data_IF_107444499678
#
_entry.id   IF_107444499678
#
_cell.length_a   1.000
_cell.length_b   1.000
_cell.length_c   1.000
_cell.angle_alpha   90.00
_cell.angle_beta   90.00
_cell.angle_gamma   90.00
#
_symmetry.space_group_name_H-M   'P 1'
#
loop_
_entity.id
_entity.type
_entity.pdbx_description
1 polymer ?
#
# COMPACT_ATOMS: atom_id res chain seq x y z
N UNK A 1 30.31 -5.23 -4.72
CA UNK A 1 29.57 -5.20 -5.25
C UNK A 1 27.83 -4.88 -5.13
N UNK A 2 27.63 -3.93 -4.15
CA UNK A 2 26.63 -3.63 -3.47
C UNK A 2 26.12 -2.10 -3.46
N UNK A 3 26.16 -1.31 -4.44
CA UNK A 3 25.83 0.09 -4.59
C UNK A 3 25.47 0.41 -5.68
N UNK A 4 24.44 -0.40 -6.56
CA UNK A 4 24.20 0.51 -7.90
C UNK A 4 22.38 -0.15 -7.55
N UNK A 5 21.17 -0.53 -7.34
CA UNK A 5 20.08 -0.76 -7.62
C UNK A 5 19.36 0.62 -6.52
N UNK A 6 19.71 1.26 -5.63
CA UNK A 6 19.57 2.28 -5.39
C UNK A 6 19.67 3.65 -6.03
N UNK A 7 20.59 4.04 -6.98
CA UNK A 7 20.34 5.14 -8.02
C UNK A 7 19.44 5.04 -8.96
N UNK A 8 18.92 4.73 -8.92
CA UNK A 8 17.35 4.33 -9.70
C UNK A 8 16.00 4.65 -9.12
N UNK A 9 15.94 5.06 -7.73
CA UNK A 9 14.56 5.47 -7.49
C UNK A 9 13.99 6.87 -8.23
N UNK A 10 13.03 6.68 -9.04
CA UNK A 10 12.69 7.83 -9.96
C UNK A 10 10.90 7.51 -9.26
N UNK A 11 10.67 8.65 -8.60
CA UNK A 11 9.55 8.58 -8.31
C UNK A 11 8.52 8.47 -9.07
N UNK A 12 8.53 8.63 -10.60
CA UNK A 12 7.54 8.78 -11.70
C UNK A 12 7.61 7.12 -11.94
N UNK A 13 8.30 6.04 -11.34
CA UNK A 13 8.35 4.62 -12.01
C UNK A 13 7.32 4.22 -11.12
N UNK A 14 7.62 4.43 -9.45
CA UNK A 14 6.44 4.42 -8.84
C UNK A 14 4.71 5.00 -9.54
N UNK A 15 4.74 6.01 -10.16
CA UNK A 15 3.31 6.31 -10.59
C UNK A 15 2.95 6.00 -12.04
N UNK A 16 4.24 4.94 -12.72
CA UNK A 16 4.09 4.84 -13.57
C UNK A 16 3.11 3.09 -13.72
N UNK A 17 3.93 2.29 -12.80
CA UNK A 17 3.24 1.19 -12.39
C UNK A 17 1.80 1.93 -11.30
N UNK A 18 1.58 2.58 -11.09
CA UNK A 18 0.06 3.07 -10.51
C UNK A 18 -0.46 3.20 -12.03
N UNK A 19 0.31 3.74 -13.08
CA UNK A 19 -0.49 4.12 -14.20
C UNK A 19 -1.24 2.91 -15.03
N UNK A 20 -0.61 1.77 -14.94
CA UNK A 20 -0.57 0.40 -15.34
C UNK A 20 -1.85 -0.13 -15.01
N UNK A 21 -2.85 0.65 -13.58
CA UNK A 21 -3.98 -0.01 -13.45
C UNK A 21 -4.76 1.13 -14.83
N UNK A 22 -4.91 0.72 -15.38
CA UNK A 22 -6.01 1.68 -16.42
C UNK A 22 -7.47 1.66 -15.80
N UNK A 23 -7.81 2.64 -15.18
CA UNK A 23 -9.36 2.88 -14.28
C UNK A 23 -10.13 2.95 -15.57
N UNK A 24 -10.74 2.24 -15.64
CA UNK A 24 -11.91 2.24 -16.67
C UNK A 24 -12.90 2.75 -16.05
N UNK A 25 -12.72 3.76 -16.51
CA UNK A 25 -14.26 5.23 -15.95
C UNK A 25 -15.40 4.98 -16.70
N UNK A 26 -16.41 4.15 -16.41
CA UNK A 26 -17.27 4.02 -17.77
C UNK A 26 -17.93 5.72 -17.68
N UNK A 27 -18.07 5.82 -18.98
CA UNK A 27 -18.74 6.98 -19.59
C UNK A 27 -19.87 6.82 -19.76
N UNK A 28 -20.61 7.63 -18.70
CA UNK A 28 -22.13 7.67 -18.74
C UNK A 28 -22.65 8.71 -17.92
N UNK A 29 -22.80 9.61 -18.44
CA UNK A 29 -24.36 10.50 -18.03
C UNK A 29 -24.00 11.69 -17.19
N UNK A 30 -23.72 12.98 -16.86
CA UNK A 30 -24.20 14.06 -16.10
C UNK A 30 -24.93 13.91 -15.51
N UNK A 31 -24.94 13.71 -13.63
CA UNK A 31 -25.77 14.73 -12.93
C UNK A 31 -25.31 14.26 -11.17
N UNK A 32 -24.65 15.27 -9.99
CA UNK A 32 -24.68 14.70 -9.11
C UNK A 32 -23.76 14.55 -8.45
N UNK A 33 -22.54 15.71 -7.82
CA UNK A 33 -21.70 15.59 -7.35
C UNK A 33 -21.99 15.32 -6.16
N UNK A 34 -21.89 14.22 -5.52
CA UNK A 34 -21.04 14.09 -4.12
C UNK A 34 -20.35 13.44 -4.03
N UNK A 35 -18.97 13.91 -3.06
CA UNK A 35 -17.66 13.99 -3.16
C UNK A 35 -17.51 12.21 -2.67
N UNK A 36 -17.66 11.10 -3.56
CA UNK A 36 -16.94 10.05 -3.42
C UNK A 36 -15.66 9.96 -3.34
N UNK A 37 -14.96 9.83 -2.45
CA UNK A 37 -13.46 10.01 -2.28
C UNK A 37 -13.28 8.36 -1.83
N UNK A 38 -14.08 7.50 -1.93
CA UNK A 38 -13.66 6.09 -2.08
C UNK A 38 -13.16 5.51 -3.45
N UNK A 39 -12.26 4.68 -3.37
CA UNK A 39 -11.39 3.86 -4.79
C UNK A 39 -11.37 2.30 -4.74
N UNK A 40 -12.61 2.21 -5.73
CA UNK A 40 -12.74 0.78 -5.12
C UNK A 40 -13.27 0.30 -6.66
N UNK A 41 -12.82 -1.27 -6.75
CA UNK A 41 -13.19 -1.55 -8.18
C UNK A 41 -14.42 -2.56 -8.45
N UNK A 42 -15.27 -2.68 -9.14
CA UNK A 42 -16.68 -3.53 -9.37
C UNK A 42 -16.59 -4.80 -8.15
N UNK A 43 -17.41 -5.02 -7.81
CA UNK A 43 -17.14 -6.19 -6.86
C UNK A 43 -17.34 -7.48 -8.10
N UNK A 44 -16.26 -9.06 -8.19
CA UNK A 44 -16.44 -9.95 -9.02
C UNK A 44 -17.67 -10.50 -8.34
N UNK A 45 -18.89 -10.47 -8.63
CA UNK A 45 -19.71 -11.50 -8.13
C UNK A 45 -19.76 -12.54 -7.41
N UNK A 46 -18.53 -13.20 -7.01
CA UNK A 46 -18.07 -14.30 -6.34
C UNK A 46 -18.84 -14.60 -5.07
N UNK A 47 -18.63 -13.37 -4.31
CA UNK A 47 -19.22 -13.81 -2.98
C UNK A 47 -20.57 -13.81 -2.62
N UNK A 48 -21.38 -14.58 -1.87
CA UNK A 48 -22.59 -15.05 -1.61
C UNK A 48 -23.06 -13.43 -0.91
N UNK A 49 -24.61 -12.95 -1.57
CA UNK A 49 -24.77 -12.24 -0.85
C UNK A 49 -24.96 -11.28 0.60
N UNK A 50 -25.30 -12.90 1.00
CA UNK A 50 -25.20 -12.70 2.51
C UNK A 50 -24.19 -13.71 3.36
N UNK A 51 -23.69 -12.95 4.34
CA UNK A 51 -22.70 -14.09 4.33
C UNK A 51 -22.92 -15.16 5.59
N UNK A 52 -22.38 -15.94 4.96
CA UNK A 52 -23.18 -17.69 6.13
C UNK A 52 -21.63 -17.73 6.91
N UNK A 53 -21.83 -18.69 7.83
CA UNK A 53 -21.17 -19.33 8.80
C UNK A 53 -19.45 -19.54 8.47
N UNK A 54 -19.70 -19.81 6.87
CA UNK A 54 -18.31 -20.50 6.77
C UNK A 54 -17.17 -19.63 5.70
N UNK A 55 -16.30 -19.71 6.13
CA UNK A 55 -14.95 -18.88 5.65
C UNK A 55 -14.98 -18.85 3.96
N UNK A 56 -15.40 -17.78 3.41
CA UNK A 56 -15.39 -17.49 1.98
C UNK A 56 -13.79 -17.36 1.37
N UNK A 57 -13.76 -17.39 0.11
CA UNK A 57 -12.19 -17.14 -0.20
C UNK A 57 -11.94 -15.21 0.00
N UNK A 58 -12.75 -14.45 0.42
CA UNK A 58 -12.54 -13.21 1.03
C UNK A 58 -12.19 -13.21 2.23
N UNK A 59 -12.20 -13.90 3.17
CA UNK A 59 -12.07 -13.95 4.38
C UNK A 59 -10.57 -14.90 4.39
N UNK A 60 -10.42 -16.27 3.76
CA UNK A 60 -9.09 -16.66 3.52
C UNK A 60 -7.99 -15.44 2.99
N UNK A 61 -8.58 -14.88 2.29
CA UNK A 61 -7.35 -13.87 1.23
C UNK A 61 -6.84 -12.84 2.34
N UNK A 62 -7.80 -12.40 3.26
CA UNK A 62 -8.26 -11.27 4.09
C UNK A 62 -6.94 -11.75 5.26
N UNK A 63 -7.50 -12.94 5.79
CA UNK A 63 -6.40 -13.63 6.56
C UNK A 63 -4.90 -13.41 6.07
N UNK A 64 -4.57 -14.21 5.12
CA UNK A 64 -3.19 -14.33 4.01
C UNK A 64 -2.69 -12.62 4.75
N UNK A 65 -3.43 -12.15 4.05
CA UNK A 65 -3.18 -10.39 3.92
C UNK A 65 -2.50 -9.68 5.44
N UNK A 66 -3.47 -10.19 6.34
CA UNK A 66 -3.25 -9.46 7.67
C UNK A 66 -1.44 -10.45 8.22
N UNK A 67 -1.40 -11.82 8.29
CA UNK A 67 -0.66 -12.77 8.45
C UNK A 67 0.66 -11.92 7.58
N UNK A 68 0.36 -11.44 6.64
CA UNK A 68 1.87 -11.68 5.48
C UNK A 68 2.12 -10.11 6.14
N UNK A 69 1.61 -9.61 6.90
CA UNK A 69 2.18 -7.93 7.16
C UNK A 69 2.84 -8.29 8.58
N UNK A 70 2.17 -8.74 9.26
CA UNK A 70 2.38 -9.36 10.50
C UNK A 70 3.82 -9.87 10.54
N UNK A 71 4.25 -10.65 9.36
CA UNK A 71 5.84 -11.41 9.26
C UNK A 71 6.50 -10.50 8.80
N UNK A 72 6.51 -9.88 8.15
CA UNK A 72 6.96 -8.46 7.46
C UNK A 72 7.26 -7.65 8.12
N UNK A 73 6.74 -7.05 9.76
CA UNK A 73 6.74 -6.53 10.59
C UNK A 73 7.59 -7.06 11.33
N UNK A 74 7.36 -8.12 12.04
CA UNK A 74 9.09 -8.67 12.62
C UNK A 74 10.13 -9.12 11.93
N UNK A 75 10.26 -9.44 10.76
CA UNK A 75 11.16 -9.88 9.79
C UNK A 75 12.05 -8.35 9.37
N UNK A 76 11.11 -6.90 9.62
CA UNK A 76 12.23 -5.75 9.69
C UNK A 76 12.81 -5.38 11.17
N UNK A 77 12.16 -5.67 12.17
CA UNK A 77 12.87 -6.14 13.51
C UNK A 77 14.12 -7.25 13.26
N UNK A 78 13.97 -8.15 13.05
CA UNK A 78 14.72 -9.22 12.96
C UNK A 78 15.98 -8.67 11.91
N UNK A 79 15.76 -8.35 10.56
CA UNK A 79 16.77 -7.93 10.02
C UNK A 79 17.80 -6.89 10.10
N UNK A 80 17.07 -5.75 11.08
CA UNK A 80 18.03 -4.43 11.91
C UNK A 80 18.65 -5.08 12.83
N UNK A 81 18.12 -6.40 13.47
CA UNK A 81 18.93 -6.63 14.92
C UNK A 81 19.93 -8.03 14.25
N UNK A 82 19.84 -8.52 13.17
CA UNK A 82 20.96 -9.45 12.54
C UNK A 82 22.29 -9.11 12.86
N UNK A 83 23.30 -9.44 13.60
CA UNK A 83 24.57 -9.15 14.11
C UNK A 83 25.61 -9.80 12.89
N UNK A 84 24.55 -11.42 12.01
CA UNK A 84 25.89 -11.61 11.35
C UNK A 84 25.30 -11.33 9.66
N UNK A 85 26.38 -10.66 9.15
CA UNK A 85 26.24 -10.23 7.30
C UNK A 85 25.46 -11.27 6.87
N UNK A 86 25.58 -13.08 7.19
CA UNK A 86 25.05 -13.86 5.91
C UNK A 86 23.67 -14.00 6.38
N UNK A 87 23.70 -14.37 7.55
CA UNK A 87 22.21 -14.05 8.23
C UNK A 87 21.15 -13.02 7.78
N UNK A 88 22.06 -11.48 7.95
CA UNK A 88 20.95 -10.67 7.38
C UNK A 88 20.67 -10.33 5.91
N UNK A 89 21.68 -10.73 5.22
CA UNK A 89 21.58 -11.23 3.74
C UNK A 89 20.02 -12.03 3.67
N UNK A 90 20.23 -13.53 3.82
CA UNK A 90 19.56 -14.31 3.48
C UNK A 90 17.50 -13.66 4.46
N UNK A 91 17.95 -12.81 5.40
CA UNK A 91 16.40 -12.17 6.08
C UNK A 91 16.08 -10.97 5.59
N UNK A 92 16.91 -10.51 4.91
CA UNK A 92 16.41 -9.10 3.54
C UNK A 92 15.86 -9.59 2.53
N UNK A 93 16.35 -11.27 1.91
CA UNK A 93 15.66 -11.94 1.02
C UNK A 93 14.25 -11.95 1.24
N UNK A 94 14.13 -12.87 2.25
CA UNK A 94 12.79 -13.48 2.71
C UNK A 94 11.75 -11.84 3.23
N UNK A 95 12.51 -11.18 3.15
CA UNK A 95 11.60 -9.83 4.10
C UNK A 95 11.26 -9.27 2.65
N UNK A 96 12.27 -9.34 1.62
CA UNK A 96 11.80 -8.87 0.10
C UNK A 96 10.66 -9.51 -0.52
N UNK A 97 10.56 -11.40 -1.10
CA UNK A 97 9.78 -11.84 -1.17
C UNK A 97 8.47 -11.52 -0.27
N UNK A 98 8.39 -11.67 1.03
CA UNK A 98 7.16 -11.23 2.11
C UNK A 98 6.59 -9.84 1.39
N UNK A 99 7.37 -8.66 1.02
CA UNK A 99 6.48 -7.47 0.52
C UNK A 99 6.15 -7.19 -0.41
N UNK A 100 6.49 -8.71 -1.67
CA UNK A 100 6.02 -8.85 -2.71
C UNK A 100 4.52 -9.63 -3.01
N UNK A 101 4.77 -10.66 -1.83
CA UNK A 101 3.31 -11.67 -1.40
C UNK A 101 2.38 -10.21 -1.17
N UNK A 102 2.62 -10.01 0.11
CA UNK A 102 1.86 -9.08 0.74
C UNK A 102 1.05 -7.80 -0.15
N UNK A 103 2.21 -7.73 -1.83
CA UNK A 103 1.35 -6.59 -2.36
C UNK A 103 0.67 -7.25 -3.65
N UNK A 104 1.11 -8.81 -3.49
CA UNK A 104 0.04 -9.75 -4.78
C UNK A 104 -1.20 -9.71 -4.13
N UNK A 105 -1.27 -10.13 -2.93
CA UNK A 105 -2.39 -10.48 -2.08
C UNK A 105 -3.44 -8.79 -2.20
N UNK A 106 -2.70 -7.74 -1.65
CA UNK A 106 -3.53 -6.64 -1.88
C UNK A 106 -4.23 -6.27 -3.33
N UNK A 107 -3.36 -6.73 -4.52
CA UNK A 107 -3.15 -6.31 -5.69
C UNK A 107 -4.97 -7.54 -6.17
N UNK A 108 -4.62 -8.90 -5.79
CA UNK A 108 -5.54 -9.59 -6.08
C UNK A 108 -7.28 -9.05 -5.80
N UNK A 109 -6.78 -9.12 -3.80
CA UNK A 109 -8.31 -8.10 -3.03
C UNK A 109 -8.80 -6.93 -4.09
N UNK A 110 -7.74 -6.18 -4.19
CA UNK A 110 -8.54 -4.62 -4.90
C UNK A 110 -9.06 -5.07 -6.48
N UNK A 111 -8.38 -6.13 -7.44
CA UNK A 111 -8.97 -6.17 -8.38
C UNK A 111 -10.05 -6.87 -8.53
N UNK A 112 -11.02 -7.76 -7.35
CA UNK A 112 -11.97 -8.86 -6.73
C UNK A 112 -12.48 -7.37 -6.31
N UNK A 113 -12.96 -5.99 -6.29
CA UNK A 113 -13.25 -5.02 -5.49
C UNK A 113 -13.55 -5.93 -3.97
N UNK A 114 -12.62 -6.44 -3.38
CA UNK A 114 -12.79 -6.82 -1.91
C UNK A 114 -12.44 -5.72 -1.21
N UNK A 115 -10.96 -4.68 -1.20
CA UNK A 115 -10.52 -3.69 -0.58
C UNK A 115 -10.99 -2.12 -1.25
N UNK A 116 -11.53 -1.51 -0.55
CA UNK A 116 -11.67 0.06 -0.63
C UNK A 116 -10.71 0.44 -0.06
N UNK A 117 -9.96 1.84 -0.48
CA UNK A 117 -9.40 3.18 -0.48
C UNK A 117 -10.05 3.97 -0.09
N UNK A 118 -9.71 4.86 1.14
CA UNK A 118 -10.58 6.42 0.89
C UNK A 118 -9.01 7.11 0.41
N UNK A 119 -9.79 7.84 -0.66
CA UNK A 119 -8.41 8.87 -0.63
C UNK A 119 -8.71 10.13 0.51
N UNK A 120 -7.38 10.71 0.52
CA UNK A 120 -7.43 11.20 1.51
C UNK A 120 -7.89 13.03 1.15
N UNK A 121 -8.45 14.23 1.91
CA UNK A 121 -8.80 14.95 1.36
C UNK A 121 -7.89 16.38 1.16
N UNK A 122 -7.87 17.03 0.15
CA UNK A 122 -6.58 17.85 -0.26
C UNK A 122 -6.34 18.56 0.89
N UNK A 123 -7.29 19.54 1.16
CA UNK A 123 -7.76 20.13 2.60
C UNK A 123 -6.86 19.39 3.94
N UNK A 124 -7.32 18.49 4.26
CA UNK A 124 -6.37 18.19 5.11
C UNK A 124 -5.03 17.76 4.87
N UNK A 125 -4.46 17.11 3.82
CA UNK A 125 -3.18 17.53 3.35
C UNK A 125 -2.15 18.42 3.61
N UNK A 126 -3.34 19.60 3.02
CA UNK A 126 -2.45 20.94 3.28
C UNK A 126 -2.19 21.44 4.45
N UNK A 127 -3.69 20.87 5.27
CA UNK A 127 -3.18 21.57 6.49
C UNK A 127 -2.08 20.78 7.37
N UNK A 128 -1.78 19.43 6.92
CA UNK A 128 -1.20 18.49 7.51
C UNK A 128 0.72 19.39 7.30
N UNK A 129 0.79 20.04 5.56
CA UNK A 129 1.87 20.40 5.26
C UNK A 129 2.16 21.57 6.26
N UNK A 130 1.22 22.10 6.08
CA UNK A 130 1.05 23.87 7.02
C UNK A 130 1.63 23.36 8.25
N UNK A 131 1.41 22.73 9.55
CA UNK A 131 1.65 22.18 10.58
C UNK A 131 2.92 21.79 10.54
N UNK A 132 3.39 20.95 9.82
CA UNK A 132 4.95 20.17 9.41
C UNK A 132 6.29 21.36 9.27
N UNK A 133 5.73 22.54 8.31
CA UNK A 133 6.03 23.62 8.13
C UNK A 133 6.51 24.35 9.36
N UNK A 134 5.54 24.54 10.12
CA UNK A 134 6.02 25.50 11.34
C UNK A 134 7.19 24.89 12.16
N UNK A 135 7.01 23.39 12.11
CA UNK A 135 7.20 22.57 13.15
C UNK A 135 9.67 23.03 12.48
N UNK A 136 9.63 23.69 11.50
CA UNK A 136 11.05 23.98 10.62
C UNK A 136 11.36 25.29 11.95
N UNK A 137 10.81 25.99 12.33
CA UNK A 137 11.00 26.84 13.43
C UNK A 137 11.56 26.11 15.08
N UNK A 138 11.57 24.93 15.00
CA UNK A 138 12.36 23.84 16.25
C UNK A 138 13.82 23.54 16.09
N UNK A 139 14.33 23.57 14.22
CA UNK A 139 15.33 23.42 14.17
C UNK A 139 16.65 24.17 14.72
N UNK A 140 17.47 23.56 15.46
CA UNK A 140 18.45 24.59 15.95
C UNK A 140 19.37 25.62 14.57
N UNK A 141 19.06 25.27 13.56
CA UNK A 141 19.91 25.30 12.68
C UNK A 141 19.12 26.44 11.50
N UNK A 142 19.26 27.31 11.21
CA UNK A 142 18.41 28.13 10.09
C UNK A 142 18.41 27.31 8.82
N UNK A 143 17.50 26.97 7.76
CA UNK A 143 17.25 26.28 6.51
C UNK A 143 18.06 27.51 5.89
N UNK A 144 19.04 27.25 4.93
CA UNK A 144 19.73 28.02 3.86
C UNK A 144 19.08 28.16 2.56
#
# INVERSE_FOLDING_TARGET
MYNQQWQNYNPQSMAQNMQSYQFMTGQQGMQGQQQQNTIKNLQSGLLPQVKGPQINDRDTVNFALAQEKYITDNLNVFAREAGHRLLHNDVMNILNETHAMTRELFDLMFRKGWYTLEAEQPQKLARTHQQFTQYSTQFPYPMQ
#
